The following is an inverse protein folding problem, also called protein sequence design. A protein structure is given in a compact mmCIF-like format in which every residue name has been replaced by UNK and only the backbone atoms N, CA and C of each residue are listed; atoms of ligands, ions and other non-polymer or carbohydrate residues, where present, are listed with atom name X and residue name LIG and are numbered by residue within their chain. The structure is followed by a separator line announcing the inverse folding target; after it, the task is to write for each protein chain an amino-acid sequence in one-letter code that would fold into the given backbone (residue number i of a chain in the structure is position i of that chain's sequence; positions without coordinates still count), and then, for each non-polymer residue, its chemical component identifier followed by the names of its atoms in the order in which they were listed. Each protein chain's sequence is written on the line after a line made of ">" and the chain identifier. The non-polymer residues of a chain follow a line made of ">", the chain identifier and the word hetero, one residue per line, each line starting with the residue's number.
data_IF_053370567013
#
_entry.id   IF_053370567013
#
_cell.length_a   1.000
_cell.length_b   1.000
_cell.length_c   1.000
_cell.angle_alpha   90.00
_cell.angle_beta   90.00
_cell.angle_gamma   90.00
#
_symmetry.space_group_name_H-M   'P 1'
#
loop_
_entity.id
_entity.type
_entity.pdbx_description
1 polymer ?
#
# COMPACT_ATOMS: atom_id res chain seq x y z
N UNK A 1 5.21 -55.11 66.07
CA UNK A 1 5.81 -54.59 67.43
C UNK A 1 5.53 -52.89 66.79
N UNK A 2 5.81 -52.33 67.98
CA UNK A 2 5.53 -50.70 68.24
C UNK A 2 4.84 -49.96 66.44
N UNK A 3 3.93 -48.98 67.39
CA UNK A 3 3.18 -48.17 67.44
C UNK A 3 4.24 -46.81 67.33
N UNK A 4 4.03 -45.89 66.43
CA UNK A 4 4.70 -44.42 66.70
C UNK A 4 3.17 -43.89 66.01
N UNK A 5 2.64 -42.70 67.38
CA UNK A 5 1.28 -41.84 67.08
C UNK A 5 2.50 -40.61 66.18
N UNK A 6 1.57 -39.66 65.59
CA UNK A 6 2.14 -38.55 64.53
C UNK A 6 1.04 -37.69 65.06
N UNK A 7 1.42 -36.58 66.37
CA UNK A 7 0.49 -35.41 66.91
C UNK A 7 0.53 -34.49 65.34
N UNK A 8 -0.43 -34.03 65.41
CA UNK A 8 -0.61 -33.05 64.15
C UNK A 8 -1.23 -31.85 65.41
N UNK A 9 -0.30 -30.76 64.84
CA UNK A 9 -0.42 -29.43 65.34
C UNK A 9 -1.29 -28.40 64.55
N UNK A 10 -2.47 -28.04 64.76
CA UNK A 10 -3.37 -27.10 64.20
C UNK A 10 -2.17 -25.32 64.81
N UNK A 11 -1.42 -25.14 63.91
CA UNK A 11 -1.54 -23.50 64.10
C UNK A 11 -2.33 -22.79 63.33
N UNK A 12 -3.56 -22.31 63.50
CA UNK A 12 -3.98 -21.21 63.43
C UNK A 12 -3.00 -19.63 63.52
N UNK A 13 -2.72 -19.50 62.34
CA UNK A 13 -2.49 -18.05 62.03
C UNK A 13 -3.94 -17.12 61.20
N UNK A 14 -4.32 -16.39 62.30
CA UNK A 14 -4.83 -15.29 61.47
C UNK A 14 -4.66 -14.05 60.92
N UNK A 15 -4.30 -14.13 59.99
CA UNK A 15 -3.39 -13.02 59.05
C UNK A 15 -4.74 -12.24 58.49
N UNK A 16 -4.77 -10.98 59.08
CA UNK A 16 -5.39 -9.66 59.32
C UNK A 16 -4.57 -9.03 58.06
N UNK A 17 -5.14 -9.75 56.52
CA UNK A 17 -4.10 -8.31 55.77
C UNK A 17 -5.47 -7.21 55.44
N UNK A 18 -4.69 -5.90 55.40
CA UNK A 18 -5.31 -4.97 55.29
C UNK A 18 -5.60 -4.76 53.73
N UNK A 19 -6.85 -4.84 53.75
CA UNK A 19 -7.10 -4.63 51.93
C UNK A 19 -7.03 -3.08 51.38
N UNK A 20 -6.25 -2.60 51.24
CA UNK A 20 -5.86 -1.74 50.44
C UNK A 20 -6.64 -1.86 49.06
N UNK A 21 -7.48 -1.67 48.65
CA UNK A 21 -8.46 -1.81 47.36
C UNK A 21 -7.13 -0.48 46.93
N UNK A 22 -6.02 -0.81 46.42
CA UNK A 22 -5.40 0.08 45.13
C UNK A 22 -6.36 -0.28 44.20
N UNK A 23 -7.43 0.86 43.73
CA UNK A 23 -7.94 0.58 42.23
C UNK A 23 -6.87 0.57 41.67
N UNK A 24 -6.32 -0.46 40.89
CA UNK A 24 -5.40 -1.02 39.28
C UNK A 24 -6.86 -0.53 38.70
N UNK A 25 -6.89 1.16 38.15
CA UNK A 25 -7.53 1.19 36.53
C UNK A 25 -6.15 0.41 36.05
N UNK A 26 -6.75 -1.11 35.36
CA UNK A 26 -6.11 -1.38 34.27
C UNK A 26 -6.31 -0.85 33.20
N UNK A 27 -5.49 0.37 32.54
CA UNK A 27 -5.77 0.74 31.50
C UNK A 27 -5.28 -0.56 30.97
N UNK A 28 -6.17 -1.35 30.54
CA UNK A 28 -6.17 -2.18 28.91
C UNK A 28 -6.23 -1.24 28.07
N UNK A 29 -4.71 -1.09 27.48
CA UNK A 29 -4.47 -0.21 26.50
C UNK A 29 -5.39 -1.08 24.65
N UNK A 30 -6.21 -0.34 24.47
CA UNK A 30 -7.39 -1.21 23.69
C UNK A 30 -6.14 -1.22 22.23
N UNK A 31 -5.86 -2.27 22.07
CA UNK A 31 -5.35 -2.93 20.29
C UNK A 31 -5.91 -1.74 19.46
N UNK A 32 -5.34 -1.46 18.83
CA UNK A 32 -6.22 -0.74 17.24
C UNK A 32 -5.93 -1.16 16.07
N UNK A 33 -6.55 -2.09 15.24
CA UNK A 33 -6.49 -2.21 14.35
C UNK A 33 -6.48 -1.46 12.88
N UNK A 34 -5.36 -1.53 12.13
CA UNK A 34 -4.88 -0.87 10.98
C UNK A 34 -5.09 -2.33 9.53
N UNK A 35 -6.25 -1.50 8.74
CA UNK A 35 -6.35 -2.62 7.59
C UNK A 35 -5.68 -2.18 6.19
N UNK A 36 -4.49 -2.92 6.00
CA UNK A 36 -3.53 -2.18 4.44
C UNK A 36 -3.89 -3.02 3.63
N UNK A 37 -3.25 -2.77 2.14
CA UNK A 37 -3.13 -3.63 1.22
C UNK A 37 -1.82 -4.31 1.31
N UNK A 38 -1.45 -5.05 0.70
CA UNK A 38 -0.30 -5.93 1.23
C UNK A 38 0.63 -5.44 0.94
N UNK A 39 1.01 -4.58 -0.41
CA UNK A 39 1.75 -3.80 -0.93
C UNK A 39 2.58 -2.60 0.17
N UNK A 40 1.61 -2.14 0.80
CA UNK A 40 2.08 -0.93 1.67
C UNK A 40 2.38 -1.58 3.18
N UNK A 41 1.68 -2.41 3.72
CA UNK A 41 1.89 -3.29 4.86
C UNK A 41 2.84 -2.86 5.83
N UNK A 42 4.54 -3.59 4.84
CA UNK A 42 6.05 -3.43 5.30
C UNK A 42 5.82 -2.04 6.14
N UNK A 43 5.41 -0.92 5.21
CA UNK A 43 5.54 0.86 5.85
C UNK A 43 4.76 0.73 6.90
N UNK A 44 3.67 0.33 6.97
CA UNK A 44 2.86 0.31 7.64
C UNK A 44 3.40 -0.28 8.98
N UNK A 45 3.66 -1.16 9.07
CA UNK A 45 4.55 -2.24 9.94
C UNK A 45 5.76 -1.64 11.04
N UNK A 46 6.62 -0.88 10.11
CA UNK A 46 7.09 -0.07 10.22
C UNK A 46 7.06 1.35 10.62
N UNK A 47 5.85 2.06 10.64
CA UNK A 47 5.78 3.01 11.03
C UNK A 47 4.90 3.12 12.70
N UNK A 48 4.12 1.49 12.90
CA UNK A 48 3.62 1.08 14.08
C UNK A 48 5.21 0.54 14.91
N UNK A 49 6.02 0.06 14.19
CA UNK A 49 7.06 -0.49 15.66
C UNK A 49 7.66 1.28 15.88
N UNK A 50 8.42 1.69 15.15
CA UNK A 50 9.11 3.39 15.36
C UNK A 50 8.06 4.07 15.89
N UNK A 51 6.55 4.01 15.82
CA UNK A 51 5.84 4.93 16.73
C UNK A 51 5.79 4.49 18.41
N UNK A 52 5.66 3.11 18.55
CA UNK A 52 5.52 2.58 19.64
C UNK A 52 7.20 2.67 20.73
N UNK A 53 8.01 2.73 20.25
CA UNK A 53 9.34 3.27 20.85
C UNK A 53 9.07 4.51 21.32
N UNK A 54 8.58 5.36 20.61
CA UNK A 54 8.49 6.89 21.01
C UNK A 54 7.28 6.83 22.54
N UNK A 55 6.30 6.18 22.14
CA UNK A 55 4.89 6.06 22.89
C UNK A 55 4.43 4.48 23.59
N UNK A 56 5.54 4.27 24.53
CA UNK A 56 5.21 2.77 25.22
C UNK A 56 3.59 2.42 26.23
N UNK A 57 2.79 1.58 25.62
CA UNK A 57 1.47 1.45 26.17
C UNK A 57 0.66 2.17 25.33
N UNK A 58 0.85 1.92 23.64
CA UNK A 58 -0.08 1.94 22.99
C UNK A 58 0.36 1.20 21.80
N UNK A 59 -0.96 0.17 21.48
CA UNK A 59 -0.74 -0.71 20.69
C UNK A 59 -1.55 -0.94 19.41
N UNK A 60 -0.65 -1.04 18.32
CA UNK A 60 -1.12 -0.95 17.09
C UNK A 60 -1.02 -2.18 16.39
N UNK A 61 -2.10 -2.97 15.38
CA UNK A 61 -1.65 -3.90 14.91
C UNK A 61 -2.11 -4.04 13.82
N UNK A 62 -1.59 -4.55 12.25
CA UNK A 62 -2.29 -5.22 11.40
C UNK A 62 -3.31 -6.20 11.39
N UNK A 63 -4.57 -5.59 10.77
CA UNK A 63 -5.90 -6.66 10.76
C UNK A 63 -5.50 -8.07 9.55
N UNK A 64 -5.50 -9.28 10.29
CA UNK A 64 -5.45 -10.16 9.73
C UNK A 64 -6.24 -10.97 8.95
N UNK A 65 -6.50 -11.12 7.63
CA UNK A 65 -7.37 -11.16 6.93
C UNK A 65 -9.07 -11.20 7.17
N UNK A 66 -9.76 -12.14 7.42
CA UNK A 66 -11.37 -11.65 8.43
C UNK A 66 -11.39 -11.39 9.50
N UNK A 67 -10.29 -11.88 10.26
CA UNK A 67 -10.14 -11.17 11.81
C UNK A 67 -10.46 -9.67 11.99
N UNK A 68 -11.33 -9.29 12.78
CA UNK A 68 -11.30 -8.17 13.41
C UNK A 68 -12.02 -7.53 12.21
N UNK A 69 -13.01 -7.47 11.06
CA UNK A 69 -13.68 -7.19 10.39
C UNK A 69 -14.75 -5.36 11.41
N UNK A 70 -14.74 -6.52 12.12
CA UNK A 70 -16.07 -5.04 13.06
C UNK A 70 -15.26 -4.20 13.32
N UNK A 71 -13.69 -3.98 13.77
CA UNK A 71 -13.08 -3.12 14.75
C UNK A 71 -12.15 -2.48 14.01
N UNK A 72 -12.24 -2.28 12.80
CA UNK A 72 -11.14 -1.75 11.79
C UNK A 72 -11.37 -0.02 12.31
N UNK A 73 -9.93 0.41 13.07
CA UNK A 73 -9.91 1.91 13.60
C UNK A 73 -9.06 2.80 12.35
N UNK A 74 -8.25 2.06 11.65
CA UNK A 74 -7.30 2.99 10.28
C UNK A 74 -7.30 1.95 9.34
N UNK A 75 -7.66 2.76 8.43
CA UNK A 75 -8.05 1.86 6.75
C UNK A 75 -7.51 2.45 5.82
N UNK A 76 -6.48 1.83 5.45
CA UNK A 76 -5.65 2.52 4.45
C UNK A 76 -6.19 2.70 3.02
N UNK A 77 -6.12 3.65 2.27
CA UNK A 77 -7.01 3.96 1.27
C UNK A 77 -6.07 5.05 0.29
N UNK A 78 -7.01 4.58 -0.88
CA UNK A 78 -6.12 5.65 -2.12
C UNK A 78 -6.83 6.72 -2.71
N UNK A 79 -6.48 7.77 -3.10
CA UNK A 79 -6.97 8.74 -3.28
C UNK A 79 -7.56 8.45 -5.12
N UNK A 80 -8.48 7.08 -5.20
CA UNK A 80 -8.95 7.07 -6.66
C UNK A 80 -10.20 7.30 -6.64
N UNK A 81 -10.88 7.92 -7.57
CA UNK A 81 -12.21 8.58 -7.57
C UNK A 81 -13.50 7.46 -7.66
N UNK A 82 -12.95 6.22 -8.23
CA UNK A 82 -13.80 4.91 -8.31
C UNK A 82 -14.33 4.20 -6.76
N UNK A 83 -13.73 4.86 -5.89
CA UNK A 83 -13.60 4.25 -4.02
C UNK A 83 -13.84 5.01 -2.79
N UNK A 84 -14.47 6.09 -3.09
CA UNK A 84 -15.14 6.93 -1.75
C UNK A 84 -15.01 5.73 -0.83
N UNK A 85 -13.93 5.46 0.37
CA UNK A 85 -14.57 4.50 1.40
C UNK A 85 -15.56 5.02 2.16
N UNK A 86 -16.60 3.99 1.61
CA UNK A 86 -17.83 4.34 2.09
C UNK A 86 -18.08 3.90 4.35
N UNK A 87 -18.74 4.77 4.64
CA UNK A 87 -18.47 5.05 6.33
C UNK A 87 -17.62 5.38 6.72
N UNK A 88 -16.46 6.18 6.15
CA UNK A 88 -15.09 6.93 7.17
C UNK A 88 -15.58 8.13 6.68
N UNK A 89 -15.01 9.01 8.06
CA UNK A 89 -15.62 10.41 8.00
C UNK A 89 -14.42 11.58 7.41
N UNK A 90 -13.42 10.85 8.01
CA UNK A 90 -12.24 11.64 7.96
C UNK A 90 -11.04 10.79 6.88
N UNK A 91 -9.92 11.37 6.27
CA UNK A 91 -9.21 11.07 5.33
C UNK A 91 -7.98 11.91 5.65
N UNK A 92 -7.03 11.09 6.04
CA UNK A 92 -5.06 12.09 6.21
C UNK A 92 -4.59 11.08 5.10
N UNK A 93 -3.85 11.79 4.17
CA UNK A 93 -3.28 10.91 3.19
C UNK A 93 -1.43 11.52 3.77
N UNK A 94 -0.63 11.01 3.86
CA UNK A 94 0.99 10.65 3.74
C UNK A 94 2.10 10.44 3.13
N UNK A 95 1.51 10.10 1.78
CA UNK A 95 2.31 10.05 0.65
C UNK A 95 1.77 8.96 -0.72
N UNK A 96 2.71 8.95 -1.63
CA UNK A 96 1.63 8.86 -2.94
C UNK A 96 2.48 7.61 -3.51
N UNK A 97 1.76 6.50 -4.33
CA UNK A 97 2.58 5.51 -4.49
C UNK A 97 2.65 5.27 -6.54
N UNK A 98 3.51 4.66 -6.85
CA UNK A 98 3.68 4.71 -8.49
C UNK A 98 3.54 3.27 -9.06
N UNK A 99 2.84 3.05 -9.99
CA UNK A 99 2.44 2.15 -10.74
C UNK A 99 3.25 2.00 -12.23
N UNK A 100 3.62 0.72 -12.52
CA UNK A 100 4.51 1.13 -13.69
C UNK A 100 3.81 -0.20 -14.84
N UNK A 101 3.97 -0.15 -16.37
CA UNK A 101 3.46 -1.57 -16.87
C UNK A 101 4.97 -1.85 -16.88
N UNK A 102 4.59 -4.05 -16.74
CA UNK A 102 5.62 -4.87 -16.75
C UNK A 102 5.10 -5.83 -17.27
N UNK A 103 6.10 -6.92 -18.01
CA UNK A 103 6.03 -7.96 -18.30
C UNK A 103 6.99 -9.30 -17.54
N UNK A 104 7.24 -10.53 -17.50
CA UNK A 104 7.76 -11.61 -17.18
C UNK A 104 9.32 -11.10 -17.82
N UNK A 105 10.78 -10.76 -17.44
CA UNK A 105 11.59 -10.73 -18.01
C UNK A 105 12.19 -11.89 -19.01
N UNK A 106 12.67 -11.81 -20.28
CA UNK A 106 13.13 -12.69 -20.90
C UNK A 106 11.47 -13.24 -21.94
N UNK A 107 10.63 -13.05 -21.47
CA UNK A 107 9.12 -13.61 -22.14
C UNK A 107 8.51 -12.84 -23.64
N UNK A 108 7.88 -14.23 -24.04
CA UNK A 108 7.69 -13.37 -25.68
C UNK A 108 7.06 -11.85 -25.56
N UNK A 109 6.19 -12.18 -24.54
CA UNK A 109 5.70 -10.24 -24.37
C UNK A 109 7.03 -9.51 -24.49
N UNK A 110 7.86 -9.53 -23.46
CA UNK A 110 9.15 -8.61 -23.49
C UNK A 110 9.54 -8.22 -24.92
N UNK A 111 9.91 -9.41 -25.60
CA UNK A 111 10.54 -9.98 -27.08
C UNK A 111 9.40 -8.50 -28.01
N UNK A 112 7.73 -9.07 -27.81
CA UNK A 112 7.08 -8.17 -28.78
C UNK A 112 7.44 -6.48 -28.42
N UNK A 113 7.55 -6.16 -27.07
CA UNK A 113 7.64 -4.31 -26.80
C UNK A 113 9.05 -3.54 -26.66
N UNK A 114 10.12 -4.83 -26.87
CA UNK A 114 11.57 -4.59 -26.34
C UNK A 114 11.59 -3.27 -28.18
N UNK A 115 12.18 -2.31 -27.22
CA UNK A 115 12.29 -1.38 -27.74
C UNK A 115 11.54 -0.29 -28.69
N UNK A 116 10.20 -0.74 -27.69
CA UNK A 116 8.60 -0.13 -28.00
C UNK A 116 8.67 1.25 -26.78
N UNK A 117 8.63 2.41 -27.23
CA UNK A 117 8.43 3.47 -26.00
C UNK A 117 6.97 3.99 -26.27
N UNK A 118 6.20 2.88 -25.33
CA UNK A 118 4.80 3.27 -25.40
C UNK A 118 4.30 5.10 -24.83
N UNK A 119 3.54 5.61 -25.39
CA UNK A 119 2.99 7.00 -24.90
C UNK A 119 1.90 6.63 -24.37
N UNK A 120 0.93 7.66 -24.06
CA UNK A 120 -0.56 7.10 -22.99
C UNK A 120 -1.09 6.79 -23.98
N UNK A 121 -1.68 6.81 -25.28
CA UNK A 121 -2.47 6.34 -26.35
C UNK A 121 -1.83 5.37 -26.54
N UNK A 122 -0.78 4.37 -27.28
CA UNK A 122 -0.34 3.19 -27.70
C UNK A 122 -0.15 2.23 -25.78
N UNK A 123 -0.59 2.93 -24.55
CA UNK A 123 -0.51 2.32 -23.20
C UNK A 123 -2.15 1.92 -23.43
N UNK A 124 -3.03 2.99 -24.01
CA UNK A 124 -4.72 2.87 -23.78
C UNK A 124 -5.05 1.47 -24.70
N UNK A 125 -4.66 1.53 -25.79
CA UNK A 125 -4.89 0.33 -26.82
C UNK A 125 -4.03 -1.11 -26.12
N UNK A 126 -2.71 -0.96 -25.35
CA UNK A 126 -2.57 -2.02 -25.15
C UNK A 126 -3.37 -2.74 -23.83
N UNK A 127 -3.72 -2.02 -23.08
CA UNK A 127 -4.39 -2.83 -21.62
C UNK A 127 -6.11 -1.99 -21.77
N UNK A 128 -6.70 -1.73 -22.82
CA UNK A 128 -8.29 -1.24 -22.29
C UNK A 128 -9.00 -1.71 -23.79
N UNK A 129 -10.19 -2.46 -23.27
CA UNK A 129 -11.08 -2.26 -24.63
C UNK A 129 -10.98 -1.20 -24.97
N UNK A 130 -10.95 -0.93 -26.59
CA UNK A 130 -11.14 0.20 -27.49
C UNK A 130 -12.93 -0.07 -28.10
N UNK A 131 -13.23 1.45 -28.01
CA UNK A 131 -14.58 1.33 -28.18
C UNK A 131 -14.19 1.38 -29.98
N UNK A 132 -15.12 0.77 -30.69
CA UNK A 132 -15.04 0.49 -32.14
C UNK A 132 -15.43 2.29 -32.86
N UNK A 133 -15.32 2.99 -32.01
CA UNK A 133 -15.73 4.58 -31.93
C UNK A 133 -14.99 5.23 -32.61
N UNK A 134 -13.47 5.02 -32.29
CA UNK A 134 -12.57 5.64 -32.86
C UNK A 134 -11.86 5.49 -33.86
N UNK A 135 -12.13 5.87 -35.00
CA UNK A 135 -11.72 4.97 -35.97
C UNK A 135 -10.26 5.05 -36.88
N UNK A 136 -10.48 6.47 -36.16
CA UNK A 136 -8.86 6.86 -36.42
C UNK A 136 -7.45 6.41 -35.35
N UNK A 137 -7.89 5.31 -34.93
CA UNK A 137 -6.64 4.88 -34.11
C UNK A 137 -5.86 3.41 -35.05
N UNK A 138 -5.18 3.42 -35.75
CA UNK A 138 -5.19 2.31 -36.03
C UNK A 138 -4.28 1.44 -34.84
N UNK A 139 -5.03 0.28 -34.77
CA UNK A 139 -4.68 -0.72 -34.33
C UNK A 139 -3.32 -1.26 -34.19
N UNK A 140 -2.75 -1.69 -33.05
CA UNK A 140 -1.21 -2.25 -33.45
C UNK A 140 -1.71 -3.53 -33.39
N UNK A 141 -1.73 -4.34 -34.42
CA UNK A 141 -1.78 -5.88 -34.42
C UNK A 141 -0.80 -6.75 -33.71
N UNK A 142 0.40 -6.08 -33.34
CA UNK A 142 1.36 -6.93 -32.36
C UNK A 142 0.67 -6.82 -30.58
N UNK A 143 -0.19 -5.97 -30.22
CA UNK A 143 -0.61 -5.84 -28.71
C UNK A 143 -1.61 -7.46 -29.13
N UNK A 144 -2.57 -7.65 -30.24
CA UNK A 144 -3.57 -8.54 -30.33
C UNK A 144 -3.70 -9.62 -29.42
N UNK A 145 -2.14 -10.31 -29.66
CA UNK A 145 -1.50 -11.57 -29.08
C UNK A 145 -1.04 -11.29 -27.33
N UNK A 146 -1.02 -10.20 -27.19
CA UNK A 146 -0.69 -10.08 -25.67
C UNK A 146 -1.58 -10.37 -24.82
N UNK A 147 -1.72 -10.73 -23.47
CA UNK A 147 -2.38 -11.75 -22.86
C UNK A 147 -2.29 -9.90 -21.25
N UNK A 148 -3.58 -9.54 -21.49
CA UNK A 148 -3.25 -7.98 -20.06
C UNK A 148 -3.51 -9.21 -19.04
N UNK A 149 -2.95 -8.57 -17.98
CA UNK A 149 -3.41 -9.38 -16.69
C UNK A 149 -3.72 -8.11 -15.62
N UNK A 150 -5.09 -7.88 -15.28
CA UNK A 150 -5.30 -6.87 -13.75
C UNK A 150 -6.11 -7.12 -12.81
N UNK A 151 -6.04 -6.61 -11.63
CA UNK A 151 -6.52 -6.62 -10.86
C UNK A 151 -8.24 -6.45 -11.00
N UNK A 152 -8.86 -7.78 -9.70
CA UNK A 152 -10.26 -7.06 -9.65
C UNK A 152 -11.10 -6.98 -8.65
N UNK A 153 -9.93 -6.60 -7.59
CA UNK A 153 -10.38 -5.79 -6.57
C UNK A 153 -10.20 -4.13 -6.84
N UNK A 154 -10.95 -3.45 -5.88
CA UNK A 154 -11.50 -1.83 -5.78
C UNK A 154 -9.60 -1.50 -5.38
N UNK A 155 -9.51 -2.24 -4.49
CA UNK A 155 -8.22 -1.84 -3.39
C UNK A 155 -7.07 -2.38 -4.53
N UNK A 156 -6.88 -2.62 -5.69
CA UNK A 156 -5.94 -3.22 -6.57
C UNK A 156 -5.34 -1.66 -6.59
N UNK A 157 -4.16 -1.77 -7.67
CA UNK A 157 -3.43 -0.83 -8.60
C UNK A 157 -4.12 -0.89 -9.98
N UNK A 158 -5.31 -1.72 -10.38
CA UNK A 158 -5.56 -1.71 -11.05
C UNK A 158 -6.57 -0.12 -11.46
N UNK A 159 -7.08 0.01 -10.04
CA UNK A 159 -7.73 1.59 -10.35
C UNK A 159 -7.29 2.94 -10.69
N UNK A 160 -5.83 2.91 -9.64
CA UNK A 160 -5.09 3.99 -9.69
C UNK A 160 -4.35 4.24 -11.70
N UNK A 161 -4.18 2.68 -11.86
CA UNK A 161 -3.41 2.49 -13.55
C UNK A 161 -4.73 3.08 -14.20
N UNK A 162 -5.49 2.47 -14.59
CA UNK A 162 -7.11 2.87 -15.37
C UNK A 162 -7.47 4.36 -15.53
N UNK A 163 -7.67 4.81 -14.67
CA UNK A 163 -7.46 6.28 -13.60
C UNK A 163 -6.17 7.07 -14.27
N UNK A 164 -5.49 6.66 -14.22
CA UNK A 164 -4.47 7.86 -14.77
C UNK A 164 -4.71 7.67 -16.46
N UNK A 165 -4.98 6.88 -17.09
CA UNK A 165 -5.74 6.93 -18.85
C UNK A 165 -7.21 7.70 -19.05
N UNK A 166 -7.76 8.07 -17.72
CA UNK A 166 -9.08 8.29 -17.98
C UNK A 166 -9.86 7.26 -18.21
N UNK A 167 -9.65 5.80 -17.79
CA UNK A 167 -10.23 4.72 -18.08
C UNK A 167 -10.81 4.31 -16.36
N UNK A 168 -12.27 3.63 -16.80
CA UNK A 168 -12.51 2.75 -15.39
C UNK A 168 -11.58 1.20 -15.53
N UNK A 169 -11.58 0.50 -13.85
CA UNK A 169 -10.95 -0.69 -14.29
C UNK A 169 -12.20 -1.68 -14.93
N UNK A 170 -12.83 -1.34 -15.23
CA UNK A 170 -13.74 -2.54 -15.83
C UNK A 170 -13.66 -2.59 -17.32
N UNK A 171 -12.74 -1.30 -17.52
CA UNK A 171 -12.45 -1.42 -19.54
C UNK A 171 -11.16 -2.24 -19.29
N UNK A 172 -10.70 -2.72 -18.94
CA UNK A 172 -9.01 -3.58 -18.82
C UNK A 172 -9.55 -4.66 -20.01
N UNK A 173 -9.10 -5.25 -21.23
CA UNK A 173 -9.59 -6.18 -21.76
C UNK A 173 -8.78 -7.34 -21.04
N UNK A 174 -8.62 -8.48 -21.25
CA UNK A 174 -7.89 -9.56 -21.03
C UNK A 174 -8.41 -10.64 -19.82
N UNK A 175 -7.11 -10.95 -18.55
CA UNK A 175 -7.85 -11.59 -17.64
C UNK A 175 -7.86 -10.77 -16.66
N UNK A 176 -8.74 -11.31 -15.52
CA UNK A 176 -8.82 -10.51 -14.31
C UNK A 176 -8.34 -11.60 -12.82
N UNK A 177 -7.73 -11.19 -11.80
CA UNK A 177 -6.58 -11.76 -11.12
C UNK A 177 -7.50 -11.33 -9.74
N UNK A 178 -7.95 -12.51 -9.24
CA UNK A 178 -8.91 -12.15 -7.63
C UNK A 178 -7.52 -11.88 -6.65
N UNK A 179 -8.09 -11.09 -5.69
CA UNK A 179 -6.74 -11.35 -4.46
C UNK A 179 -5.81 -9.90 -4.50
N UNK A 180 -4.75 -10.24 -4.28
CA UNK A 180 -3.61 -9.72 -4.35
C UNK A 180 -2.62 -9.29 -5.50
N UNK A 181 -2.29 -7.86 -5.71
CA UNK A 181 -1.55 -7.44 -6.84
C UNK A 181 -0.49 -8.08 -6.89
N UNK A 182 0.31 -9.25 -5.96
CA UNK A 182 1.23 -9.55 -6.58
C UNK A 182 1.50 -10.55 -7.20
N UNK A 183 -0.20 -11.60 -7.52
CA UNK A 183 -0.84 -12.37 -8.19
C UNK A 183 -0.97 -12.15 -9.74
N UNK A 184 -0.53 -11.04 -9.83
CA UNK A 184 -0.25 -10.24 -11.42
C UNK A 184 1.15 -11.02 -11.94
N UNK A 185 2.26 -10.34 -10.72
CA UNK A 185 3.51 -11.14 -11.02
C UNK A 185 3.42 -12.45 -10.93
N UNK A 186 2.79 -13.25 -10.67
CA UNK A 186 2.39 -14.84 -10.43
C UNK A 186 2.15 -15.22 -12.08
N UNK A 187 1.08 -14.54 -12.36
CA UNK A 187 0.24 -14.46 -13.58
C UNK A 187 0.94 -14.73 -14.55
N UNK A 188 1.73 -13.42 -14.68
CA UNK A 188 2.99 -13.28 -15.40
C UNK A 188 4.36 -14.18 -15.64
N UNK A 189 4.55 -14.59 -14.69
CA UNK A 189 5.46 -15.90 -14.82
C UNK A 189 5.37 -17.27 -15.21
N UNK A 190 3.78 -17.39 -15.54
CA UNK A 190 3.21 -18.61 -16.28
C UNK A 190 2.60 -18.54 -17.57
N UNK A 191 2.49 -17.28 -17.85
CA UNK A 191 2.27 -16.77 -19.06
C UNK A 191 3.11 -15.69 -19.60
N UNK A 192 3.92 -16.82 -21.34
CA UNK A 192 4.96 -15.54 -21.53
C UNK A 192 4.30 -14.68 -22.63
N UNK A 193 3.03 -14.48 -22.73
CA UNK A 193 2.46 -13.48 -23.75
C UNK A 193 1.72 -12.21 -22.47
N UNK A 194 2.10 -12.42 -21.18
CA UNK A 194 1.32 -11.88 -20.40
C UNK A 194 2.16 -10.77 -20.36
N UNK A 195 1.01 -9.74 -20.01
CA UNK A 195 1.35 -8.34 -19.42
C UNK A 195 0.27 -7.69 -18.30
N UNK A 196 1.48 -7.06 -17.71
CA UNK A 196 0.52 -6.13 -16.04
C UNK A 196 1.24 -5.19 -15.87
N UNK A 197 0.80 -4.27 -14.82
CA UNK A 197 1.01 -3.19 -14.36
C UNK A 197 1.41 -3.72 -12.32
N UNK A 198 2.25 -2.81 -11.75
CA UNK A 198 2.24 -3.30 -10.41
C UNK A 198 2.65 -1.72 -10.07
N UNK A 199 2.69 -1.69 -8.14
CA UNK A 199 3.07 -0.94 -7.52
C UNK A 199 4.77 -1.01 -7.25
N UNK A 200 5.77 -0.04 -7.67
CA UNK A 200 7.03 -0.08 -7.04
C UNK A 200 7.52 -1.20 -6.30
N UNK A 201 6.99 -1.34 -4.70
CA UNK A 201 7.16 -2.42 -4.14
C UNK A 201 7.12 -3.48 -4.25
N UNK A 202 6.07 -3.92 -5.63
CA UNK A 202 5.92 -5.43 -6.13
C UNK A 202 6.96 -5.51 -7.41
N UNK A 203 7.04 -4.78 -7.94
CA UNK A 203 8.38 -4.42 -8.83
C UNK A 203 9.40 -4.86 -8.35
N UNK A 204 10.18 -3.71 -7.59
CA UNK A 204 11.35 -3.57 -7.09
C UNK A 204 11.85 -4.71 -5.80
N UNK A 205 12.46 -5.34 -5.62
CA UNK A 205 13.33 -5.72 -4.27
C UNK A 205 13.83 -4.73 -3.29
N UNK A 206 13.38 -4.52 -2.21
CA UNK A 206 13.31 -3.27 -1.30
C UNK A 206 14.54 -3.43 -0.88
N UNK A 207 15.53 -4.27 -0.94
CA UNK A 207 16.75 -4.36 0.01
C UNK A 207 17.78 -4.14 -1.54
N UNK A 208 18.23 -4.75 -2.42
CA UNK A 208 18.84 -4.79 -3.82
C UNK A 208 18.18 -3.15 -3.88
N UNK A 209 17.21 -2.53 -3.67
CA UNK A 209 16.77 -1.64 -4.47
C UNK A 209 16.38 -1.66 -6.15
N UNK A 210 16.44 -2.80 -6.88
CA UNK A 210 16.81 -3.05 -8.38
C UNK A 210 15.37 -3.53 -8.44
N UNK A 211 15.02 -3.84 -9.88
CA UNK A 211 13.94 -4.61 -10.45
C UNK A 211 14.25 -5.80 -9.91
N UNK A 212 13.07 -6.72 -9.32
CA UNK A 212 13.07 -8.27 -9.32
C UNK A 212 13.42 -9.16 -10.51
N UNK A 213 14.06 -9.97 -10.39
CA UNK A 213 15.25 -10.39 -11.89
C UNK A 213 14.26 -11.33 -12.99
N UNK A 214 13.26 -11.45 -12.46
CA UNK A 214 11.74 -12.03 -12.77
C UNK A 214 11.04 -11.11 -13.65
N UNK A 215 11.08 -9.67 -13.34
CA UNK A 215 9.84 -8.56 -14.35
C UNK A 215 11.01 -7.77 -15.00
N UNK A 216 10.34 -7.40 -15.95
CA UNK A 216 10.95 -6.13 -16.62
C UNK A 216 9.81 -5.07 -17.27
N UNK A 217 10.25 -4.06 -16.74
CA UNK A 217 9.58 -2.98 -17.03
C UNK A 217 9.72 -2.70 -18.71
N UNK A 218 7.64 -2.42 -19.20
CA UNK A 218 7.66 -2.22 -20.53
C UNK A 218 7.88 -0.84 -20.59
N UNK A 219 8.71 -0.41 -21.78
CA UNK A 219 9.25 1.15 -22.30
C UNK A 219 8.01 1.96 -22.40
N UNK A 220 8.13 2.97 -21.67
CA UNK A 220 7.31 4.18 -21.86
C UNK A 220 8.01 5.37 -22.81
N UNK A 221 7.02 6.20 -23.63
CA UNK A 221 7.69 7.42 -23.93
C UNK A 221 7.83 8.62 -23.19
N UNK A 222 9.41 8.18 -22.80
CA UNK A 222 9.75 9.58 -21.78
C UNK A 222 11.14 10.27 -22.45
N UNK A 223 11.34 11.17 -21.97
CA UNK A 223 12.67 12.24 -22.49
C UNK A 223 13.42 10.87 -22.46
N UNK A 224 14.87 11.34 -23.63
CA UNK A 224 15.58 10.24 -23.68
C UNK A 224 16.74 10.20 -22.67
N UNK A 225 16.82 11.30 -21.76
CA UNK A 225 17.51 11.68 -20.54
C UNK A 225 17.09 10.64 -19.50
N UNK A 226 15.58 9.93 -19.57
CA UNK A 226 14.82 9.23 -18.95
C UNK A 226 14.79 8.05 -18.83
N UNK A 227 15.26 7.12 -20.57
CA UNK A 227 14.80 6.39 -20.73
C UNK A 227 15.48 5.14 -19.98
N UNK A 228 16.90 5.47 -19.37
CA UNK A 228 17.57 4.11 -18.61
C UNK A 228 17.14 4.21 -17.48
N UNK A 229 16.45 5.13 -17.00
CA UNK A 229 15.80 5.14 -15.45
C UNK A 229 14.17 4.54 -15.57
N UNK A 230 13.65 3.90 -17.04
CA UNK A 230 12.55 3.55 -16.85
C UNK A 230 12.79 2.06 -17.72
N UNK A 231 14.04 1.20 -17.46
CA UNK A 231 14.24 0.00 -18.34
C UNK A 231 14.61 -0.75 -16.93
N UNK A 232 15.32 -2.09 -17.35
CA UNK A 232 16.06 -3.34 -16.71
C UNK A 232 17.10 -2.64 -16.03
N UNK A 233 17.59 -1.42 -16.12
CA UNK A 233 18.85 -0.65 -15.27
C UNK A 233 18.17 -0.10 -13.96
N UNK A 234 16.49 -0.04 -13.86
CA UNK A 234 16.30 1.27 -13.00
C UNK A 234 16.31 0.55 -11.50
N UNK A 235 16.67 2.08 -10.90
CA UNK A 235 16.71 1.88 -9.46
C UNK A 235 15.54 2.68 -9.19
N UNK A 236 14.68 1.43 -8.01
CA UNK A 236 13.42 2.41 -7.31
C UNK A 236 13.98 3.82 -6.73
N UNK A 237 14.62 4.21 -6.36
CA UNK A 237 15.25 5.01 -5.95
C UNK A 237 15.48 6.41 -6.93
N UNK A 238 16.22 6.30 -7.53
CA UNK A 238 16.27 7.21 -8.89
C UNK A 238 14.71 7.07 -9.56
N UNK A 239 14.04 6.54 -9.79
CA UNK A 239 12.33 6.54 -10.06
C UNK A 239 11.46 7.39 -9.43
N UNK A 240 11.77 7.10 -8.04
CA UNK A 240 11.06 8.01 -6.52
C UNK A 240 11.53 9.72 -6.62
N UNK A 241 12.67 9.78 -7.11
CA UNK A 241 13.48 11.02 -7.45
C UNK A 241 12.68 11.94 -8.24
N UNK A 242 12.79 11.09 -9.53
CA UNK A 242 11.90 11.52 -10.97
C UNK A 242 10.60 12.10 -10.09
N UNK A 243 10.12 10.96 -9.95
CA UNK A 243 8.74 11.06 -9.94
C UNK A 243 8.06 11.95 -9.09
N UNK A 244 9.10 12.05 -7.83
CA UNK A 244 9.09 13.51 -6.85
C UNK A 244 8.93 14.73 -7.93
N UNK A 245 10.30 14.81 -8.79
CA UNK A 245 10.29 15.84 -9.34
C UNK A 245 9.08 16.57 -10.38
N UNK A 246 8.40 15.96 -10.96
CA UNK A 246 7.57 15.75 -11.80
C UNK A 246 6.98 14.94 -12.38
N UNK A 247 5.32 15.14 -12.89
CA UNK A 247 4.53 14.22 -13.88
C UNK A 247 5.15 13.38 -15.19
N UNK A 248 5.08 12.59 -14.82
CA UNK A 248 5.00 12.05 -16.47
C UNK A 248 3.57 11.18 -16.87
N UNK A 249 3.24 11.27 -17.77
CA UNK A 249 1.82 10.78 -18.09
C UNK A 249 1.42 9.79 -17.82
N UNK A 250 2.84 8.99 -18.67
CA UNK A 250 2.88 7.47 -18.62
C UNK A 250 2.41 6.89 -17.23
N UNK A 251 2.74 7.49 -16.35
CA UNK A 251 3.09 6.59 -14.97
C UNK A 251 1.98 7.06 -14.11
N UNK A 252 0.96 6.28 -13.45
CA UNK A 252 -0.08 6.88 -12.72
C UNK A 252 0.89 7.28 -11.24
N UNK A 253 0.33 7.97 -10.83
CA UNK A 253 0.84 8.04 -9.51
C UNK A 253 -0.63 8.68 -8.16
N UNK A 254 -0.37 8.09 -7.18
CA UNK A 254 -1.59 8.02 -6.52
C UNK A 254 -1.41 8.30 -4.52
N UNK A 255 -2.15 8.81 -4.60
CA UNK A 255 -1.97 9.34 -2.90
C UNK A 255 -2.20 8.48 -2.10
N UNK A 256 -1.87 7.52 -1.16
CA UNK A 256 -2.22 7.03 -0.11
C UNK A 256 -2.32 7.50 0.64
N UNK A 257 -3.37 7.02 1.98
CA UNK A 257 -3.44 7.68 3.19
C UNK A 257 -3.72 6.53 4.34
N UNK A 258 -4.76 6.90 5.07
CA UNK A 258 -5.76 6.00 5.97
C UNK A 258 -6.99 7.02 6.26
N UNK A 259 -7.81 6.07 6.21
CA UNK A 259 -9.16 6.37 6.58
C UNK A 259 -9.67 6.39 7.84
N UNK A 260 -10.55 6.91 8.83
CA UNK A 260 -10.89 6.52 10.15
C UNK A 260 -12.54 7.23 10.33
N UNK A 261 -13.53 7.00 11.27
CA UNK A 261 -14.18 7.69 11.75
C UNK A 261 -14.29 8.95 12.77
N UNK A 262 -13.90 7.68 14.05
CA UNK A 262 -13.55 8.41 14.77
C UNK A 262 -12.03 7.99 15.58
N UNK A 263 -11.50 9.32 16.32
CA UNK A 263 -9.63 9.21 16.52
C UNK A 263 -10.13 9.64 17.55
N UNK A 264 -9.60 8.54 19.25
CA UNK A 264 -8.71 9.11 20.17
C UNK A 264 -7.63 9.53 19.57
N UNK A 265 -7.41 9.91 21.11
CA UNK A 265 -5.77 11.24 21.23
C UNK A 265 -4.91 10.12 20.95
N UNK A 266 -4.99 8.49 20.61
CA UNK A 266 -3.80 7.75 20.47
C UNK A 266 -3.59 7.50 19.21
N UNK A 267 -4.73 7.38 18.45
CA UNK A 267 -4.81 7.51 17.13
C UNK A 267 -4.54 8.97 16.55
N UNK A 268 -4.63 10.32 17.27
CA UNK A 268 -4.63 11.65 16.43
C UNK A 268 -2.39 12.02 16.61
N UNK A 269 -2.38 11.24 17.88
CA UNK A 269 -1.07 11.20 18.30
C UNK A 269 -0.06 10.54 17.00
N UNK A 270 -0.56 8.92 16.92
CA UNK A 270 -0.13 8.41 15.98
C UNK A 270 0.01 8.77 14.37
N UNK A 271 -0.92 9.61 14.12
CA UNK A 271 -1.89 9.79 12.48
C UNK A 271 -0.40 11.69 12.30
N UNK A 272 -0.44 12.37 13.67
CA UNK A 272 0.69 13.22 13.80
C UNK A 272 2.14 12.71 13.61
N UNK A 273 2.09 12.14 14.21
CA UNK A 273 3.88 11.24 14.35
C UNK A 273 4.36 10.98 12.93
N UNK A 274 3.17 10.22 12.47
CA UNK A 274 3.71 9.43 10.52
C UNK A 274 3.98 10.61 10.09
N UNK A 275 3.16 11.89 9.90
CA UNK A 275 3.33 13.04 9.16
C UNK A 275 4.60 14.03 9.30
N UNK A 276 5.23 13.91 10.53
CA UNK A 276 6.30 14.49 11.24
C UNK A 276 7.55 13.75 10.88
N UNK A 277 7.26 12.30 11.09
CA UNK A 277 8.36 11.41 11.35
C UNK A 277 8.33 10.14 10.41
N UNK A 278 7.25 9.86 10.81
CA UNK A 278 6.92 8.76 9.61
C UNK A 278 7.28 8.98 8.22
N UNK A 279 7.10 9.64 7.62
CA UNK A 279 6.93 9.94 6.16
C UNK A 279 8.65 10.11 6.15
N UNK A 280 9.38 9.92 6.45
CA UNK A 280 10.85 9.90 6.16
C UNK A 280 11.59 8.18 5.97
N UNK A 281 10.23 7.55 6.14
CA UNK A 281 10.48 6.09 6.08
C UNK A 281 9.87 5.69 4.03
N UNK A 282 8.89 6.32 3.73
CA UNK A 282 8.04 6.40 2.42
C UNK A 282 9.00 5.67 1.81
N UNK A 283 10.17 5.89 1.05
CA UNK A 283 11.55 5.71 0.18
C UNK A 283 12.00 4.35 0.31
N UNK A 284 11.95 4.15 1.64
CA UNK A 284 12.77 2.89 1.82
C UNK A 284 11.97 1.57 1.65
N UNK A 285 10.65 1.68 1.39
CA UNK A 285 9.39 0.94 1.11
C UNK A 285 8.68 1.30 -0.47
N UNK A 286 9.64 2.45 -0.92
CA UNK A 286 8.99 1.85 -2.50
C UNK A 286 7.74 3.21 -2.52
N UNK A 287 7.43 4.07 -1.64
CA UNK A 287 6.64 4.86 -1.74
C UNK A 287 6.96 6.69 -1.94
N UNK A 288 6.71 7.21 -2.43
CA UNK A 288 6.53 8.69 -2.40
C UNK A 288 6.46 9.76 -1.56
N UNK A 289 7.02 10.80 -1.21
CA UNK A 289 6.59 11.41 -0.39
C UNK A 289 5.46 12.33 -0.78
N UNK A 290 4.54 13.14 -0.17
CA UNK A 290 3.73 14.32 -0.59
C UNK A 290 4.63 15.34 -1.24
N UNK A 291 4.38 16.50 -1.47
CA UNK A 291 4.75 17.33 -2.01
C UNK A 291 4.47 18.07 -0.27
N UNK A 292 5.32 19.22 0.06
CA UNK A 292 5.29 20.01 0.81
C UNK A 292 4.36 21.01 1.17
N UNK A 293 3.46 21.10 0.39
CA UNK A 293 2.30 22.42 0.34
C UNK A 293 0.96 21.15 0.95
N UNK A 294 1.00 19.92 0.48
CA UNK A 294 -0.10 18.78 0.44
C UNK A 294 0.22 18.41 2.10
N UNK A 295 1.54 18.17 2.08
CA UNK A 295 2.19 18.06 3.35
C UNK A 295 1.47 18.61 4.72
N UNK A 296 1.77 20.03 4.60
CA UNK A 296 1.02 20.86 5.51
C UNK A 296 -0.08 20.78 5.95
N UNK A 297 -1.14 20.83 4.51
CA UNK A 297 -2.38 20.68 4.66
C UNK A 297 -3.05 19.45 5.76
N UNK A 298 -1.95 18.06 5.13
CA UNK A 298 -3.03 16.98 5.93
C UNK A 298 -2.27 16.90 8.11
N UNK A 299 -1.38 18.02 7.85
CA UNK A 299 -1.01 18.24 9.20
C UNK A 299 -1.79 19.06 9.93
N UNK A 300 -2.32 20.36 9.08
CA UNK A 300 -3.18 20.99 9.73
C UNK A 300 -4.65 20.41 9.78
N UNK A 301 -4.89 19.68 9.24
CA UNK A 301 -6.07 18.97 8.98
C UNK A 301 -6.46 17.76 10.81
N UNK A 302 -5.16 17.10 10.99
CA UNK A 302 -5.35 16.23 12.13
C UNK A 302 -5.06 17.86 13.43
N UNK A 303 -4.17 18.22 13.20
CA UNK A 303 -4.23 20.00 14.23
C UNK A 303 -5.78 20.09 14.63
N UNK A 304 -6.80 20.34 13.94
CA UNK A 304 -7.80 20.79 13.77
C UNK A 304 -9.00 19.64 14.02
N UNK A 305 -8.74 18.43 14.23
CA UNK A 305 -9.85 18.07 14.61
C UNK A 305 -9.29 17.20 15.88
N UNK A 306 -7.86 17.57 16.57
CA UNK A 306 -7.43 17.43 17.49
C UNK A 306 -8.18 18.64 18.49
N UNK A 307 -8.38 19.71 18.03
CA UNK A 307 -8.60 20.82 18.53
C UNK A 307 -10.58 21.27 19.05
N UNK A 308 -10.92 20.30 18.02
CA UNK A 308 -12.39 20.23 18.10
C UNK A 308 -12.98 19.18 18.89
N UNK A 309 -12.16 18.50 19.24
CA UNK A 309 -12.15 17.23 20.62
C UNK A 309 -12.31 17.95 22.08
N UNK A 310 -11.44 18.86 22.09
CA UNK A 310 -11.16 19.40 23.30
C UNK A 310 -12.50 20.61 23.61
#
# INVERSE_FOLDING_TARGET
>A
MKKLALTIAVLLSINISNIWAEGNSTNSSSVRYVKAPRFARPLIEKWITEYEKTQPGVEFQIAKGNQNQGNIDLNVVFDNHDTKPEGFSHIIYFGEFAVLPITASGSEAAKVLEGKHLNSKKLKQLYFLNDDFDEDVKKIKQFEKLVIYSGSNATSVAASFAHNFGEESSNFRGKRISGDDLFLNTALAKDPLGVSFNALPNIFDLQSRHIKNDLTIIGIDVKKSLEESFSDKATIDELISILESGKISEVAVEKFGVSYNEADDAVNRFLQWVLTDGTKFNHEYGMLNLDNKLTQVQIEKVKDILTAQK
#
